data_IF_051810920241
#
_entry.id   IF_051810920241
#
_cell.length_a   1.000
_cell.length_b   1.000
_cell.length_c   1.000
_cell.angle_alpha   90.00
_cell.angle_beta   90.00
_cell.angle_gamma   90.00
#
_symmetry.space_group_name_H-M   'P 1'
#
loop_
_entity.id
_entity.type
_entity.pdbx_description
1 polymer ?
#
# COMPACT_ATOMS: atom_id res chain seq x y z
N UNK A 1 -17.60 22.23 7.99
CA UNK A 1 -17.61 22.61 6.65
C UNK A 1 -18.71 21.28 6.01
N UNK A 2 -19.95 22.65 4.64
CA UNK A 2 -20.83 22.12 4.58
C UNK A 2 -20.45 21.31 3.16
N UNK A 3 -21.55 20.33 2.93
CA UNK A 3 -21.30 19.44 1.47
C UNK A 3 -21.92 20.78 0.75
N UNK A 4 -21.29 20.93 -0.36
CA UNK A 4 -22.34 21.47 -1.59
C UNK A 4 -22.33 20.45 -2.69
N UNK A 5 -23.53 21.03 -2.72
CA UNK A 5 -24.05 20.22 -4.33
C UNK A 5 -23.83 20.56 -5.66
N UNK A 6 -23.30 19.50 -6.49
CA UNK A 6 -22.85 20.00 -7.89
C UNK A 6 -23.61 19.91 -9.06
N UNK A 7 -23.40 20.64 -9.62
CA UNK A 7 -24.29 20.59 -11.33
C UNK A 7 -23.76 19.74 -12.59
N UNK A 8 -23.76 18.54 -11.88
CA UNK A 8 -23.04 17.52 -12.39
C UNK A 8 -24.12 15.71 -12.24
N UNK A 9 -23.57 15.30 -13.16
CA UNK A 9 -24.45 13.89 -13.37
C UNK A 9 -23.78 12.63 -12.64
N UNK A 10 -22.85 12.77 -12.28
CA UNK A 10 -22.05 12.28 -11.76
C UNK A 10 -21.49 12.40 -10.39
N UNK A 11 -20.79 13.71 -10.07
CA UNK A 11 -20.50 14.19 -8.94
C UNK A 11 -21.74 14.72 -8.37
N UNK A 12 -22.21 14.26 -7.12
CA UNK A 12 -23.38 14.68 -6.22
C UNK A 12 -22.85 16.11 -5.48
N UNK A 13 -21.85 15.91 -4.48
CA UNK A 13 -21.77 16.57 -3.62
C UNK A 13 -20.27 16.90 -3.48
N UNK A 14 -19.43 18.26 -3.39
CA UNK A 14 -18.44 18.01 -2.42
C UNK A 14 -17.89 18.93 -1.54
N UNK A 15 -17.25 18.69 -0.49
CA UNK A 15 -16.40 19.65 0.65
C UNK A 15 -15.31 19.51 0.55
N UNK A 16 -14.49 20.76 0.87
CA UNK A 16 -13.18 21.35 1.12
C UNK A 16 -13.03 21.09 2.57
N UNK A 17 -11.54 20.95 3.15
CA UNK A 17 -10.97 20.94 4.45
C UNK A 17 -9.92 22.06 4.14
N UNK A 18 -9.95 23.22 3.64
CA UNK A 18 -8.40 23.99 4.14
C UNK A 18 -7.51 23.82 4.94
N UNK A 19 -7.81 23.67 6.27
CA UNK A 19 -6.61 23.39 7.04
C UNK A 19 -6.34 22.25 6.89
N UNK A 20 -6.80 20.86 6.55
CA UNK A 20 -5.89 19.41 5.63
C UNK A 20 -5.64 19.70 4.02
N UNK A 21 -6.05 20.47 3.70
CA UNK A 21 -6.11 20.93 1.83
C UNK A 21 -6.64 19.47 1.14
N UNK A 22 -7.54 19.02 2.38
CA UNK A 22 -8.54 17.85 1.60
C UNK A 22 -9.63 18.14 0.93
N UNK A 23 -10.29 18.06 -0.38
CA UNK A 23 -11.16 17.78 -1.14
C UNK A 23 -12.02 16.38 -0.77
N UNK A 24 -12.73 16.27 -0.62
CA UNK A 24 -14.33 14.99 -0.43
C UNK A 24 -15.04 15.49 -1.53
N UNK A 25 -15.20 14.69 -2.66
CA UNK A 25 -16.04 14.85 -3.59
C UNK A 25 -17.28 13.15 -3.09
N UNK A 26 -18.38 13.04 -3.71
CA UNK A 26 -19.43 11.95 -3.59
C UNK A 26 -19.55 11.96 -5.23
N UNK A 27 -19.52 10.65 -5.52
CA UNK A 27 -19.28 10.15 -6.72
C UNK A 27 -20.43 8.85 -6.91
N UNK A 28 -21.90 9.41 -7.89
CA UNK A 28 -22.52 8.17 -8.30
C UNK A 28 -22.17 6.98 -7.94
N UNK A 29 -22.27 5.46 -7.49
CA UNK A 29 -21.96 4.15 -7.62
C UNK A 29 -20.90 4.27 -7.26
N UNK A 30 -19.75 5.42 -6.91
CA UNK A 30 -18.39 5.22 -6.34
C UNK A 30 -18.34 5.37 -4.42
N UNK A 31 -18.71 6.21 -4.14
CA UNK A 31 -18.74 6.63 -2.84
C UNK A 31 -18.50 8.02 -2.84
N UNK A 32 -17.66 8.33 -1.98
CA UNK A 32 -16.74 9.26 -0.93
C UNK A 32 -15.48 9.41 -1.13
N UNK A 33 -15.19 10.11 -2.76
CA UNK A 33 -13.22 9.95 -2.40
C UNK A 33 -12.59 11.26 -1.98
N UNK A 34 -11.88 10.74 -1.70
CA UNK A 34 -11.04 12.06 -0.83
C UNK A 34 -9.52 12.16 -1.42
N UNK A 35 -9.59 13.86 -2.12
CA UNK A 35 -8.25 14.16 -2.87
C UNK A 35 -7.35 14.87 -1.90
N UNK A 36 -6.10 14.53 -1.43
CA UNK A 36 -5.39 15.15 -0.70
C UNK A 36 -4.41 16.39 -1.30
N UNK A 37 -3.35 16.94 -0.64
CA UNK A 37 -2.90 18.06 -1.27
C UNK A 37 -3.90 19.30 -2.27
N UNK A 38 -4.90 19.05 -2.37
CA UNK A 38 -5.75 19.76 -3.07
C UNK A 38 -5.70 21.44 -2.81
N UNK A 39 -5.10 22.32 -3.72
CA UNK A 39 -4.81 23.71 -3.66
C UNK A 39 -5.96 24.27 -3.05
N UNK A 40 -6.42 25.56 -2.05
CA UNK A 40 -7.36 26.43 -2.04
C UNK A 40 -8.37 26.51 -3.15
N UNK A 41 -7.37 27.36 -4.52
CA UNK A 41 -7.73 27.60 -5.48
C UNK A 41 -8.27 26.82 -6.25
N UNK A 42 -8.16 25.86 -6.02
CA UNK A 42 -8.07 24.31 -7.26
C UNK A 42 -10.26 24.25 -7.21
N UNK A 43 -9.95 24.06 -5.47
CA UNK A 43 -11.10 23.49 -4.49
C UNK A 43 -12.37 25.09 -4.87
N UNK A 44 -11.80 26.37 -5.03
CA UNK A 44 -12.46 27.24 -5.45
C UNK A 44 -13.00 27.48 -6.94
N UNK A 45 -12.08 27.13 -7.51
CA UNK A 45 -12.56 26.98 -9.76
C UNK A 45 -13.24 25.51 -9.45
N UNK A 46 -13.31 24.38 -8.74
CA UNK A 46 -13.96 23.99 -8.89
C UNK A 46 -15.52 23.68 -8.32
N UNK A 47 -15.48 24.65 -7.22
CA UNK A 47 -17.43 24.81 -6.81
C UNK A 47 -17.72 25.98 -7.43
N UNK A 48 -16.96 26.61 -8.62
CA UNK A 48 -17.42 27.90 -9.50
C UNK A 48 -17.70 27.03 -10.74
N UNK A 49 -17.14 26.45 -11.40
CA UNK A 49 -17.06 25.90 -12.64
C UNK A 49 -18.49 25.66 -12.78
N UNK A 50 -18.97 25.85 -14.13
CA UNK A 50 -20.31 25.44 -14.59
C UNK A 50 -20.34 23.84 -15.45
N UNK A 51 -19.09 23.44 -15.36
CA UNK A 51 -19.03 22.05 -15.76
C UNK A 51 -17.91 20.98 -14.33
N UNK A 52 -18.73 20.03 -13.50
CA UNK A 52 -17.67 19.96 -12.30
C UNK A 52 -17.23 18.39 -13.09
N UNK A 53 -18.06 17.80 -13.95
CA UNK A 53 -17.59 16.58 -14.45
C UNK A 53 -15.92 16.54 -15.22
N UNK A 54 -15.93 17.86 -16.04
CA UNK A 54 -14.80 17.94 -16.72
C UNK A 54 -13.75 18.62 -15.96
N UNK A 55 -13.95 19.73 -14.61
CA UNK A 55 -12.98 20.01 -14.21
C UNK A 55 -12.08 18.90 -13.20
N UNK A 56 -13.02 18.16 -12.83
CA UNK A 56 -12.48 17.35 -11.61
C UNK A 56 -11.68 15.83 -12.91
N UNK A 57 -12.17 15.97 -13.99
CA UNK A 57 -11.34 15.04 -15.03
C UNK A 57 -10.00 15.33 -15.24
N UNK A 58 -9.61 16.45 -15.21
CA UNK A 58 -8.42 17.42 -15.71
C UNK A 58 -7.81 17.58 -14.76
N UNK A 59 -7.87 18.14 -13.20
CA UNK A 59 -7.85 18.73 -12.56
C UNK A 59 -7.30 18.02 -11.56
N UNK A 60 -8.27 17.40 -11.41
CA UNK A 60 -8.66 16.40 -9.83
C UNK A 60 -8.25 14.84 -9.91
N UNK A 61 -8.54 14.26 -11.02
CA UNK A 61 -8.37 13.04 -10.85
C UNK A 61 -7.14 12.03 -10.46
N UNK A 62 -7.14 10.89 -9.75
CA UNK A 62 -5.75 10.78 -9.12
C UNK A 62 -4.75 10.14 -10.12
N UNK A 63 -4.93 10.25 -11.32
CA UNK A 63 -4.15 10.06 -12.50
C UNK A 63 -3.18 11.01 -13.14
N UNK A 64 -3.47 12.43 -12.52
CA UNK A 64 -3.44 13.40 -12.76
C UNK A 64 -2.86 14.36 -11.04
N UNK A 65 -3.69 14.13 -10.26
CA UNK A 65 -2.85 14.60 -8.85
C UNK A 65 -1.97 13.46 -8.10
N UNK A 66 -0.75 13.98 -8.60
CA UNK A 66 0.18 13.16 -7.24
C UNK A 66 -0.42 12.49 -6.29
N UNK A 67 -0.58 11.82 -6.03
CA UNK A 67 -1.33 11.08 -4.73
C UNK A 67 -0.06 10.04 -4.51
N UNK A 68 1.03 10.78 -3.38
CA UNK A 68 2.43 10.03 -3.01
C UNK A 68 1.73 8.93 -1.93
N UNK A 69 0.28 8.89 -1.43
CA UNK A 69 -0.32 7.68 -0.65
C UNK A 69 -0.65 6.07 -1.63
N UNK A 70 -0.86 6.23 -2.77
CA UNK A 70 -1.48 5.16 -3.82
C UNK A 70 -0.10 3.85 -3.88
N UNK A 71 0.97 4.23 -3.81
CA UNK A 71 2.03 3.43 -3.86
C UNK A 71 2.22 2.51 -2.19
N UNK A 72 1.46 2.91 -1.96
CA UNK A 72 2.34 2.19 -0.30
C UNK A 72 0.74 0.82 0.22
N UNK A 73 0.14 1.32 -0.90
CA UNK A 73 -1.08 -0.16 -0.11
C UNK A 73 -0.86 -0.89 -1.62
N UNK A 74 0.15 -0.96 -2.71
CA UNK A 74 0.23 -2.18 -3.37
C UNK A 74 1.59 -3.09 -3.44
N UNK A 75 1.96 -3.03 -2.39
CA UNK A 75 3.48 -3.43 -2.01
C UNK A 75 3.42 -4.51 -1.06
N UNK A 76 2.27 -5.05 -0.50
CA UNK A 76 1.93 -5.52 0.75
C UNK A 76 1.78 -6.83 0.34
N UNK A 77 1.31 -7.77 -1.15
CA UNK A 77 1.47 -8.59 -1.47
C UNK A 77 2.96 -9.79 -1.59
N UNK A 78 4.04 -8.23 -2.44
CA UNK A 78 5.19 -8.89 -2.49
C UNK A 78 5.92 -9.47 -1.64
N UNK A 79 5.50 -8.16 -0.37
CA UNK A 79 6.46 -8.40 0.96
C UNK A 79 5.87 -9.21 1.46
N UNK A 80 4.90 -9.75 1.68
CA UNK A 80 4.45 -11.10 2.81
C UNK A 80 5.25 -11.93 2.09
N UNK A 81 4.69 -12.33 0.61
CA UNK A 81 5.77 -13.81 -0.02
C UNK A 81 7.24 -13.60 0.10
N UNK A 82 8.22 -12.30 0.14
CA UNK A 82 9.42 -12.48 0.61
C UNK A 82 9.51 -13.01 2.04
N UNK A 83 8.86 -12.45 2.50
CA UNK A 83 9.05 -12.72 4.45
C UNK A 83 8.68 -14.49 4.49
N UNK A 84 7.98 -15.07 3.78
CA UNK A 84 7.75 -16.50 4.09
C UNK A 84 8.98 -17.19 3.29
N UNK A 85 9.25 -16.70 2.53
CA UNK A 85 10.49 -17.73 1.40
C UNK A 85 11.56 -17.03 2.39
N UNK A 86 11.96 -16.15 2.93
CA UNK A 86 13.08 -15.70 3.90
C UNK A 86 12.87 -16.78 5.03
N UNK A 87 11.40 -16.74 5.95
CA UNK A 87 11.64 -17.85 7.62
C UNK A 87 11.77 -19.25 6.57
N UNK A 88 11.26 -19.54 5.61
CA UNK A 88 11.56 -21.26 5.19
C UNK A 88 12.83 -21.11 5.22
N UNK A 89 13.83 -20.35 4.20
CA UNK A 89 15.12 -20.31 4.12
C UNK A 89 16.38 -20.62 5.13
N UNK A 90 15.56 -19.68 6.15
CA UNK A 90 16.39 -19.42 7.57
C UNK A 90 15.92 -20.93 8.37
N UNK A 91 14.87 -21.55 8.56
CA UNK A 91 14.46 -23.03 8.84
C UNK A 91 15.17 -23.90 8.19
N UNK A 92 15.73 -24.01 6.94
CA UNK A 92 16.30 -24.85 6.42
C UNK A 92 17.43 -25.11 6.45
N UNK A 93 18.38 -23.43 6.80
CA UNK A 93 20.08 -23.51 7.37
C UNK A 93 19.73 -24.37 8.86
N UNK A 94 18.95 -24.49 9.57
CA UNK A 94 19.22 -24.90 10.99
C UNK A 94 19.47 -26.33 10.67
N UNK A 95 18.32 -26.63 10.08
CA UNK A 95 18.45 -28.88 9.73
C UNK A 95 19.72 -29.10 9.32
N UNK A 96 20.23 -28.37 8.44
CA UNK A 96 21.90 -28.52 7.85
C UNK A 96 22.81 -29.00 9.21
N UNK A 97 22.76 -27.68 10.27
CA UNK A 97 23.20 -27.96 11.31
C UNK A 97 23.16 -28.54 12.33
N UNK A 98 22.63 -29.47 12.54
CA UNK A 98 22.33 -30.58 13.40
C UNK A 98 22.77 -32.17 12.34
N UNK A 99 22.53 -32.18 11.61
CA UNK A 99 22.83 -33.31 10.97
C UNK A 99 24.48 -33.53 10.10
N UNK A 100 25.16 -32.26 10.32
CA UNK A 100 26.63 -32.61 10.28
C UNK A 100 27.50 -32.40 11.57
N UNK A 101 27.09 -32.54 13.00
CA UNK A 101 27.42 -32.57 14.42
C UNK A 101 27.25 -34.28 14.36
N UNK A 102 26.43 -35.49 13.89
CA UNK A 102 25.90 -36.62 13.86
C UNK A 102 27.08 -36.93 13.69
N UNK A 103 27.50 -36.96 11.99
CA UNK A 103 28.20 -37.60 11.12
C UNK A 103 29.73 -37.72 11.73
N UNK A 104 30.12 -36.43 12.40
CA UNK A 104 31.53 -36.62 12.88
C UNK A 104 31.62 -37.45 14.20
N UNK A 105 30.51 -37.71 14.88
CA UNK A 105 30.62 -38.54 16.22
C UNK A 105 30.32 -39.66 15.93
N UNK A 106 30.24 -40.12 14.51
CA UNK A 106 30.31 -41.97 14.43
C UNK A 106 31.50 -42.16 14.37
N UNK A 107 32.53 -41.49 13.62
CA UNK A 107 34.14 -41.93 13.23
C UNK A 107 34.82 -42.24 14.32
N UNK A 108 34.49 -41.84 15.21
CA UNK A 108 35.76 -41.63 16.52
C UNK A 108 35.43 -43.32 17.51
N UNK A 109 34.39 -43.57 17.25
CA UNK A 109 34.11 -45.26 18.08
C UNK A 109 34.52 -46.20 18.03
N UNK A 110 35.34 -46.84 16.70
CA UNK A 110 36.22 -47.89 16.36
C UNK A 110 37.07 -48.28 15.92
N UNK A 111 38.11 -48.06 17.36
CA UNK A 111 39.62 -48.69 17.54
C UNK A 111 39.69 -49.35 18.69
N UNK A 112 39.11 -50.44 19.05
CA UNK A 112 39.08 -51.64 19.57
C UNK A 112 41.00 -51.84 20.08
N UNK A 113 41.45 -51.99 21.30
CA UNK A 113 42.76 -51.76 21.45
C UNK A 113 43.04 -53.66 21.01
N UNK A 114 43.92 -53.92 20.42
CA UNK A 114 44.22 -55.39 20.97
C UNK A 114 45.27 -55.63 21.49
N UNK A 115 45.27 -55.80 22.43
CA UNK A 115 46.37 -56.43 23.58
C UNK A 115 46.42 -57.38 23.50
N UNK A 116 47.88 -57.00 23.21
CA UNK A 116 49.19 -58.66 23.67
C UNK A 116 49.11 -59.91 22.36
#
# INVERSE_FOLDING_TARGET
>A
MSWVTLQSKRLKKARYNVGRQILEVRIQGEGTVKHHNVLPHMAENFFKTSDPDFYYRYYLEDSRVVSPMRGILQTSGWVAKAVIILAAAWLLSYSSLSDMSVLEASNITTTRPAVQ
#
